data_IF_379563807658
#
_entry.id   IF_379563807658
#
_cell.length_a   1.000
_cell.length_b   1.000
_cell.length_c   1.000
_cell.angle_alpha   90.00
_cell.angle_beta   90.00
_cell.angle_gamma   90.00
#
_symmetry.space_group_name_H-M   'P 1'
#
loop_
_entity.id
_entity.type
_entity.pdbx_description
1 polymer ?
#
# COMPACT_ATOMS: atom_id res chain seq x y z
N UNK A 1 -3.79 24.78 15.07
CA UNK A 1 -3.78 23.34 14.87
C UNK A 1 -4.31 24.06 13.16
N UNK A 2 -3.02 23.22 12.25
CA UNK A 2 -3.17 23.39 10.91
C UNK A 2 -3.85 22.09 10.62
N UNK A 3 -5.14 21.95 10.19
CA UNK A 3 -5.75 20.53 9.97
C UNK A 3 -5.25 19.72 8.78
N UNK A 4 -5.33 18.64 9.01
CA UNK A 4 -4.02 17.65 8.18
C UNK A 4 -4.94 17.44 7.11
N UNK A 5 -4.63 18.81 6.49
CA UNK A 5 -5.11 18.88 4.77
C UNK A 5 -4.57 17.86 4.28
N UNK A 6 -3.11 17.48 4.07
CA UNK A 6 -2.36 16.77 3.73
C UNK A 6 -2.98 14.94 3.70
N UNK A 7 -3.22 14.74 4.59
CA UNK A 7 -4.05 13.33 4.35
C UNK A 7 -5.40 13.30 4.25
N UNK A 8 -6.17 14.43 3.82
CA UNK A 8 -7.28 14.96 3.45
C UNK A 8 -7.01 14.38 1.81
N UNK A 9 -6.07 15.45 1.71
CA UNK A 9 -6.17 15.18 -0.19
C UNK A 9 -5.49 14.05 -0.88
N UNK A 10 -4.89 13.51 0.14
CA UNK A 10 -4.03 12.26 -0.10
C UNK A 10 -5.42 10.63 -0.51
N UNK A 11 -6.35 10.39 0.84
CA UNK A 11 -7.43 9.98 1.02
C UNK A 11 -7.95 10.44 -0.20
N UNK A 12 -8.47 11.52 -0.71
CA UNK A 12 -9.80 11.68 -2.01
C UNK A 12 -8.99 11.53 -3.26
N UNK A 13 -7.64 11.71 -3.40
CA UNK A 13 -7.11 10.99 -4.44
C UNK A 13 -7.41 9.54 -4.34
N UNK A 14 -7.06 8.82 -3.57
CA UNK A 14 -6.92 6.84 -3.23
C UNK A 14 -8.78 6.58 -3.62
N UNK A 15 -9.85 7.64 -2.64
CA UNK A 15 -11.45 7.23 -3.46
C UNK A 15 -11.78 7.53 -4.48
N UNK A 16 -10.91 8.47 -5.42
CA UNK A 16 -11.38 8.95 -6.84
C UNK A 16 -10.77 8.00 -7.67
N UNK A 17 -9.76 6.80 -7.44
CA UNK A 17 -9.32 6.41 -8.33
C UNK A 17 -9.75 4.69 -8.69
N UNK A 18 -10.11 4.97 -9.75
CA UNK A 18 -10.80 4.07 -10.74
C UNK A 18 -10.51 2.78 -10.58
N UNK A 19 -8.80 3.34 -10.73
CA UNK A 19 -7.93 1.94 -11.37
C UNK A 19 -7.36 0.55 -9.78
N UNK A 20 -7.66 1.09 -8.50
CA UNK A 20 -8.27 0.44 -7.39
C UNK A 20 -9.13 -0.60 -7.36
N UNK A 21 -10.08 -0.82 -8.39
CA UNK A 21 -11.64 -1.48 -8.66
C UNK A 21 -11.17 -2.20 -9.44
N UNK A 22 -9.88 -2.23 -10.98
CA UNK A 22 -10.21 -2.63 -11.90
C UNK A 22 -9.93 -4.37 -11.91
N UNK A 23 -11.24 -5.01 -11.92
CA UNK A 23 -11.32 -6.53 -12.02
C UNK A 23 -10.95 -6.80 -11.19
N UNK A 24 -11.65 -6.26 -9.61
CA UNK A 24 -12.32 -6.31 -8.21
C UNK A 24 -13.46 -6.32 -8.38
N UNK A 25 -14.08 -7.53 -7.26
CA UNK A 25 -15.47 -7.31 -6.83
C UNK A 25 -15.16 -6.12 -5.74
N UNK A 26 -16.30 -5.55 -5.72
CA UNK A 26 -16.55 -4.28 -4.45
C UNK A 26 -15.89 -4.81 -3.14
N UNK A 27 -16.09 -6.13 -2.36
CA UNK A 27 -15.80 -6.43 -1.39
C UNK A 27 -14.40 -6.72 -1.42
N UNK A 28 -13.58 -7.09 -2.73
CA UNK A 28 -12.24 -7.50 -3.14
C UNK A 28 -11.32 -6.48 -2.54
N UNK A 29 -11.81 -5.22 -3.01
CA UNK A 29 -11.57 -4.10 -3.28
C UNK A 29 -11.02 -2.88 -2.11
N UNK A 30 -12.41 -2.90 -1.42
CA UNK A 30 -12.52 -2.42 -0.27
C UNK A 30 -11.61 -2.59 0.79
N UNK A 31 -11.14 -3.52 1.15
CA UNK A 31 -9.93 -3.20 2.14
C UNK A 31 -8.31 -2.41 2.03
N UNK A 32 -8.56 -2.92 0.32
CA UNK A 32 -7.69 -1.59 -0.08
C UNK A 32 -8.00 -0.47 -0.68
N UNK A 33 -8.56 -0.11 -0.38
CA UNK A 33 -9.20 1.42 -0.64
C UNK A 33 -8.93 1.57 1.20
N UNK A 34 -10.07 1.04 2.10
CA UNK A 34 -9.81 1.25 3.22
C UNK A 34 -8.44 1.23 3.86
N UNK A 35 -7.22 0.49 3.65
CA UNK A 35 -6.01 0.50 3.83
C UNK A 35 -5.53 1.46 3.25
N UNK A 36 -6.09 1.82 1.90
CA UNK A 36 -5.08 3.15 1.16
C UNK A 36 -5.15 4.92 1.95
N UNK A 37 -6.45 4.65 2.58
CA UNK A 37 -6.95 5.76 3.22
C UNK A 37 -6.41 5.99 4.74
N UNK A 38 -6.43 4.62 5.48
CA UNK A 38 -5.37 4.86 6.42
C UNK A 38 -3.97 5.56 6.25
N UNK A 39 -3.35 4.20 5.25
CA UNK A 39 -2.11 4.79 4.69
C UNK A 39 -1.77 6.53 4.01
N UNK A 40 -2.93 7.25 3.78
CA UNK A 40 -2.83 8.64 3.15
C UNK A 40 -3.01 9.60 4.43
N UNK A 41 -3.93 8.77 5.12
CA UNK A 41 -3.54 9.99 6.62
C UNK A 41 -2.17 9.70 7.57
N UNK A 42 -2.14 8.77 7.97
CA UNK A 42 -0.06 8.17 8.58
C UNK A 42 0.70 9.28 6.86
N UNK A 43 0.79 9.73 5.90
CA UNK A 43 1.71 9.98 5.49
C UNK A 43 1.60 11.34 5.25
N UNK A 44 0.00 11.72 5.47
CA UNK A 44 -0.08 13.16 5.52
C UNK A 44 0.34 13.91 6.75
N UNK A 45 -0.31 13.19 7.77
CA UNK A 45 0.34 13.55 9.26
C UNK A 45 2.03 13.57 9.33
N UNK A 46 2.99 12.81 8.34
CA UNK A 46 4.45 12.86 8.85
C UNK A 46 4.91 14.08 7.62
N UNK A 47 4.10 14.65 6.45
CA UNK A 47 4.10 16.03 6.01
C UNK A 47 4.19 17.16 6.82
N UNK A 48 3.39 17.20 8.04
CA UNK A 48 2.69 17.80 8.65
C UNK A 48 4.03 18.79 9.49
N UNK A 49 5.40 18.03 9.64
CA UNK A 49 6.35 18.08 10.32
C UNK A 49 7.35 18.54 9.64
N UNK A 50 7.33 18.90 8.04
CA UNK A 50 7.87 19.36 7.10
C UNK A 50 7.94 21.04 6.46
N UNK A 51 8.77 21.46 6.16
CA UNK A 51 8.83 23.20 5.86
C UNK A 51 7.56 23.16 4.76
N UNK A 52 7.37 24.34 5.04
CA UNK A 52 6.32 24.71 3.69
C UNK A 52 6.63 24.46 2.18
N UNK A 53 7.78 24.86 2.01
CA UNK A 53 8.21 24.80 0.69
C UNK A 53 8.26 23.46 0.65
N UNK A 54 8.92 22.47 1.03
CA UNK A 54 9.14 20.85 1.25
C UNK A 54 7.83 20.38 1.27
N UNK A 55 6.94 20.52 1.79
CA UNK A 55 5.50 19.95 1.55
C UNK A 55 4.71 19.80 0.54
N UNK A 56 5.19 21.37 -0.36
CA UNK A 56 4.49 20.92 -2.01
C UNK A 56 4.69 20.36 -2.63
N UNK A 57 6.46 19.66 -2.98
CA UNK A 57 7.40 18.39 -3.56
C UNK A 57 6.69 17.46 -2.74
N UNK A 58 6.63 16.99 -1.55
CA UNK A 58 6.19 15.61 -0.99
C UNK A 58 4.68 15.87 -1.51
N UNK A 59 3.71 16.69 -1.34
CA UNK A 59 2.43 15.99 -1.48
C UNK A 59 2.38 15.31 -3.02
N UNK A 60 3.17 16.00 -4.15
CA UNK A 60 2.81 15.39 -5.15
C UNK A 60 3.79 14.00 -5.34
N UNK A 61 4.80 13.43 -4.69
CA UNK A 61 5.72 12.72 -4.96
C UNK A 61 4.93 11.54 -3.97
N UNK A 62 4.56 12.00 -2.78
CA UNK A 62 3.41 10.63 -2.03
C UNK A 62 2.88 10.60 -2.19
N UNK A 63 1.85 11.11 -3.22
CA UNK A 63 0.60 11.20 -3.68
C UNK A 63 0.77 10.30 -4.95
N UNK A 64 1.80 10.54 -5.59
CA UNK A 64 2.17 9.48 -6.36
C UNK A 64 2.49 8.41 -6.21
N UNK A 65 3.42 8.06 -5.07
CA UNK A 65 4.08 7.17 -4.94
C UNK A 65 2.80 5.94 -3.84
N UNK A 66 1.52 6.69 -3.34
CA UNK A 66 0.80 6.08 -2.66
C UNK A 66 -0.54 5.36 -4.05
N UNK A 67 -0.99 6.23 -5.17
CA UNK A 67 -1.69 5.75 -6.07
C UNK A 67 -0.80 4.59 -6.59
N UNK A 68 0.39 4.43 -7.24
CA UNK A 68 1.08 3.40 -7.90
C UNK A 68 1.59 1.84 -6.79
N UNK A 69 2.20 2.64 -5.75
CA UNK A 69 1.66 1.48 -4.33
C UNK A 69 0.68 0.81 -4.27
N UNK A 70 -0.79 1.19 -4.18
CA UNK A 70 -2.22 0.76 -4.59
C UNK A 70 -2.42 -0.11 -5.89
N UNK A 71 -2.43 0.45 -6.49
CA UNK A 71 -2.85 0.24 -8.35
C UNK A 71 -1.66 -1.50 -8.54
N UNK A 72 -0.27 -1.39 -8.06
CA UNK A 72 0.37 -2.22 -8.17
C UNK A 72 0.32 -3.69 -7.11
N UNK A 73 -0.70 -3.57 -6.27
CA UNK A 73 -1.32 -4.28 -5.20
C UNK A 73 -2.72 -5.04 -6.07
N UNK A 74 -3.59 -4.02 -6.75
CA UNK A 74 -4.19 -4.84 -6.99
C UNK A 74 -3.70 -5.06 -8.74
N UNK A 75 -2.60 -4.89 -9.17
CA UNK A 75 -2.04 -6.05 -10.65
C UNK A 75 -1.61 -7.40 -9.99
N UNK A 76 -1.16 -7.38 -8.94
CA UNK A 76 -0.52 -8.56 -8.42
C UNK A 76 -1.64 -9.72 -8.00
N UNK A 77 -3.05 -8.81 -7.97
CA UNK A 77 -4.12 -9.72 -7.08
C UNK A 77 -4.74 -10.35 -8.46
N UNK A 78 -4.71 -9.28 -9.45
CA UNK A 78 -5.47 -9.62 -10.80
C UNK A 78 -4.38 -10.53 -11.90
N UNK A 79 -3.62 -9.85 -11.89
CA UNK A 79 -2.62 -10.20 -13.22
C UNK A 79 -1.53 -11.22 -12.80
N UNK A 80 -0.93 -11.61 -11.70
CA UNK A 80 -0.07 -12.59 -11.53
C UNK A 80 -0.10 -14.15 -12.04
N UNK A 81 -1.68 -14.55 -11.74
CA UNK A 81 -1.51 -15.86 -12.75
C UNK A 81 -1.52 -15.88 -14.30
N UNK A 82 -1.95 -14.60 -14.97
CA UNK A 82 -1.87 -14.72 -16.33
C UNK A 82 -0.51 -14.17 -16.99
N UNK A 83 0.28 -13.32 -16.22
CA UNK A 83 1.84 -12.75 -16.74
C UNK A 83 2.96 -13.56 -16.26
N UNK A 84 3.00 -14.46 -15.24
CA UNK A 84 3.81 -15.31 -15.18
C UNK A 84 5.06 -14.49 -13.95
N UNK A 85 6.00 -15.46 -13.33
CA UNK A 85 7.09 -15.33 -12.45
C UNK A 85 7.59 -14.01 -12.64
N UNK A 86 8.18 -13.89 -13.38
CA UNK A 86 9.04 -12.84 -14.02
C UNK A 86 8.63 -11.35 -13.70
N UNK A 87 7.60 -11.06 -14.46
CA UNK A 87 6.15 -9.94 -14.23
C UNK A 87 5.94 -9.84 -12.80
N UNK A 88 5.64 -10.74 -12.15
CA UNK A 88 4.82 -11.25 -10.63
C UNK A 88 6.11 -10.58 -9.73
N UNK A 89 7.41 -11.28 -9.45
CA UNK A 89 8.52 -10.37 -8.61
C UNK A 89 8.61 -8.99 -9.08
N UNK A 90 8.91 -8.72 -10.28
CA UNK A 90 9.37 -7.05 -10.40
C UNK A 90 8.10 -6.42 -10.09
N UNK A 91 6.72 -6.44 -9.89
CA UNK A 91 5.44 -5.65 -9.63
C UNK A 91 5.51 -5.93 -7.83
N UNK A 92 5.69 -6.95 -7.25
CA UNK A 92 6.39 -7.18 -5.99
C UNK A 92 7.28 -6.25 -5.38
N UNK A 93 8.56 -5.88 -6.48
CA UNK A 93 9.74 -5.34 -5.84
C UNK A 93 9.50 -4.00 -5.90
N UNK A 94 8.34 -3.39 -6.64
CA UNK A 94 7.99 -2.03 -6.78
C UNK A 94 7.21 -1.60 -5.98
N UNK A 95 6.65 -2.65 -5.09
CA UNK A 95 5.37 -1.88 -4.28
C UNK A 95 6.60 -1.93 -2.61
N UNK A 96 7.68 -3.11 -3.12
CA UNK A 96 8.36 -2.57 -1.61
C UNK A 96 9.40 -1.26 -2.11
N UNK A 97 9.61 -0.69 -3.02
CA UNK A 97 9.82 0.84 -3.95
C UNK A 97 9.32 1.70 -3.54
N UNK A 98 8.16 1.50 -3.83
CA UNK A 98 7.09 2.94 -3.23
C UNK A 98 6.68 2.89 -1.80
N UNK A 99 6.83 2.08 -1.07
CA UNK A 99 6.56 1.57 0.27
C UNK A 99 7.86 2.52 1.34
N UNK A 100 9.00 2.29 0.47
CA UNK A 100 10.34 3.15 0.55
C UNK A 100 10.14 4.37 0.10
N UNK A 101 9.30 4.88 -0.57
CA UNK A 101 9.13 6.15 -0.81
C UNK A 101 8.20 7.05 0.19
N UNK A 102 7.74 6.25 0.63
CA UNK A 102 6.33 6.67 1.46
C UNK A 102 7.18 6.94 2.66
N UNK A 103 7.76 5.54 3.34
CA UNK A 103 7.84 5.74 4.94
C UNK A 103 9.50 5.55 4.70
N UNK A 104 10.22 5.88 3.97
CA UNK A 104 11.72 6.27 4.00
C UNK A 104 12.64 4.59 4.45
N UNK A 105 13.35 4.76 5.09
CA UNK A 105 14.74 3.60 5.20
C UNK A 105 14.00 2.27 5.66
N UNK A 106 12.71 3.00 6.89
CA UNK A 106 12.34 2.17 7.87
C UNK A 106 10.97 1.54 7.82
N UNK A 107 10.72 1.74 6.39
CA UNK A 107 9.30 1.30 5.31
C UNK A 107 9.17 -0.12 5.47
N UNK A 108 7.78 -0.73 5.88
CA UNK A 108 7.32 -2.21 5.86
C UNK A 108 7.96 -2.88 4.39
N UNK A 109 8.31 -4.10 4.31
CA UNK A 109 8.40 -4.61 3.15
C UNK A 109 8.20 -5.84 3.00
N UNK A 110 7.80 -6.65 1.88
CA UNK A 110 7.19 -7.47 1.45
C UNK A 110 8.37 -8.46 1.52
N UNK A 111 8.79 -9.77 2.16
CA UNK A 111 9.61 -10.49 2.68
C UNK A 111 9.98 -11.61 1.05
N UNK A 112 11.24 -11.71 0.98
CA UNK A 112 11.54 -12.70 0.12
C UNK A 112 10.98 -13.60 -0.27
N UNK A 113 10.94 -14.37 0.65
CA UNK A 113 9.46 -15.98 1.10
C UNK A 113 8.38 -15.67 0.28
N UNK A 114 7.46 -14.87 0.82
CA UNK A 114 6.26 -14.10 0.65
C UNK A 114 6.53 -13.85 -0.97
N UNK A 115 7.39 -13.22 -1.71
CA UNK A 115 7.18 -13.15 -2.69
C UNK A 115 7.65 -14.09 -3.73
N UNK A 116 8.34 -15.12 -3.22
CA UNK A 116 8.46 -16.52 -4.21
C UNK A 116 7.32 -16.60 -3.73
N UNK A 117 6.47 -17.00 -3.08
CA UNK A 117 5.13 -17.62 -2.63
C UNK A 117 4.32 -16.98 -3.61
N UNK A 118 4.07 -15.87 -3.58
CA UNK A 118 3.03 -15.57 -4.90
C UNK A 118 3.44 -15.54 -6.41
N UNK A 119 4.69 -15.34 -7.13
CA UNK A 119 5.40 -15.21 -7.94
C UNK A 119 5.28 -16.56 -8.52
N UNK A 120 5.41 -17.84 -7.84
CA UNK A 120 5.51 -19.17 -8.14
C UNK A 120 4.33 -19.43 -8.12
N UNK A 121 2.90 -18.87 -7.65
CA UNK A 121 1.67 -19.49 -7.86
C UNK A 121 1.31 -20.66 -6.96
N UNK A 122 2.23 -20.66 -5.66
CA UNK A 122 2.10 -21.60 -4.61
C UNK A 122 1.15 -21.91 -4.04
N UNK A 123 0.83 -20.38 -3.80
CA UNK A 123 -0.44 -19.82 -2.52
C UNK A 123 -1.64 -20.19 -2.92
N UNK A 124 -2.45 -20.27 -4.10
CA UNK A 124 -3.55 -20.62 -4.44
C UNK A 124 -4.47 -19.76 -4.13
N UNK A 125 -4.01 -18.28 -4.16
CA UNK A 125 -5.30 -17.07 -3.38
C UNK A 125 -6.16 -16.87 -4.39
N UNK A 126 -7.42 -16.55 -4.01
CA UNK A 126 -7.94 -16.03 -4.75
C UNK A 126 -7.46 -14.49 -4.78
N UNK A 127 -8.64 -13.43 -5.79
CA UNK A 127 -8.02 -12.11 -5.84
C UNK A 127 -7.83 -11.11 -4.34
N UNK A 128 -9.09 -11.50 -3.83
CA UNK A 128 -9.09 -10.94 -2.28
C UNK A 128 -8.16 -11.39 -1.40
N UNK A 129 -7.81 -12.70 -1.65
CA UNK A 129 -7.08 -13.19 -0.72
C UNK A 129 -5.47 -12.39 -0.51
N UNK A 130 -5.22 -12.55 -2.05
CA UNK A 130 -3.84 -11.36 -2.88
C UNK A 130 -3.66 -10.45 -1.90
N UNK A 131 -4.94 -9.48 -2.42
CA UNK A 131 -4.78 -8.01 -1.44
C UNK A 131 -4.94 -8.27 -0.19
N UNK A 132 -5.10 -9.35 0.38
CA UNK A 132 -5.37 -9.32 1.94
C UNK A 132 -3.93 -9.42 2.70
N UNK A 133 -3.53 -10.34 1.95
CA UNK A 133 -2.13 -10.67 2.20
C UNK A 133 -1.24 -10.05 1.99
N UNK A 134 -1.39 -9.56 0.98
CA UNK A 134 -0.35 -8.02 0.76
C UNK A 134 -0.53 -6.90 1.66
N UNK A 135 -1.63 -6.35 1.87
CA UNK A 135 -1.57 -5.09 3.24
C UNK A 135 -1.21 -5.97 4.11
N UNK A 136 -1.65 -7.28 4.58
CA UNK A 136 -1.49 -7.17 6.12
C UNK A 136 0.57 -7.43 6.13
N UNK A 137 1.15 -7.68 5.19
CA UNK A 137 2.23 -7.86 4.88
C UNK A 137 3.56 -6.53 5.06
N UNK A 138 2.94 -5.50 4.57
CA UNK A 138 2.80 -4.30 4.50
C UNK A 138 2.15 -3.40 5.53
N UNK A 139 1.50 -3.88 6.35
CA UNK A 139 0.86 -2.97 7.68
C UNK A 139 2.13 -3.84 8.47
N UNK A 140 2.45 -2.55 9.23
CA UNK A 140 3.06 -2.64 10.73
C UNK A 140 2.26 -3.56 11.92
N UNK A 141 3.29 -4.76 12.15
CA UNK A 141 2.85 -5.44 13.71
C UNK A 141 2.09 -4.54 14.43
N UNK A 142 0.78 -4.21 14.69
CA UNK A 142 0.23 -3.07 16.00
C UNK A 142 1.05 -3.99 17.00
N UNK A 143 1.82 -3.40 17.83
CA UNK A 143 2.50 -4.29 18.95
C UNK A 143 1.65 -4.68 20.03
N UNK A 144 1.14 -5.61 20.51
CA UNK A 144 0.05 -5.99 21.47
C UNK A 144 1.38 -6.54 22.50
N UNK A 145 1.41 -5.65 22.84
CA UNK A 145 2.71 -5.77 24.25
C UNK A 145 2.61 -3.95 25.01
N UNK A 146 1.14 -3.89 25.03
CA UNK A 146 1.14 -3.85 26.88
C UNK A 146 -0.18 -3.52 27.31
N UNK A 147 -0.61 -5.29 27.06
CA UNK A 147 -2.44 -5.24 27.70
C UNK A 147 -1.79 -7.01 29.13
N UNK A 148 -0.58 -6.65 29.29
CA UNK A 148 -0.11 -7.74 30.50
C UNK A 148 -0.57 -7.18 31.93
N UNK A 149 -1.59 -6.91 32.50
CA UNK A 149 -2.15 -6.89 33.85
C UNK A 149 -0.99 -7.71 34.80
N UNK A 150 0.14 -7.51 35.87
CA UNK A 150 -0.01 -8.00 36.93
C UNK A 150 0.24 -6.99 37.78
#
# INVERSE_FOLDING_TARGET
>A
MADNDFGTKLSEAVLSSSALRENLTDDEAQPLVDWGVAQAEQVGAQMGDLLPMQQAMALEEKQTALLKLLTRITWVAVHSANKGEAWTRKTLAQINEYEQVLYGPAAPQLNAELMDRIALGQAGYNQGELVLTLIQALSPEEDISNGEKT
#
